data_IF_593096145285
#
_entry.id   IF_593096145285
#
_cell.length_a   1.000
_cell.length_b   1.000
_cell.length_c   1.000
_cell.angle_alpha   90.00
_cell.angle_beta   90.00
_cell.angle_gamma   90.00
#
_symmetry.space_group_name_H-M   'P 1'
#
loop_
_entity.id
_entity.type
_entity.pdbx_description
1 polymer ?
#
# COMPACT_ATOMS: atom_id res chain seq x y z
N UNK A 1 18.93 4.43 12.80
CA UNK A 1 18.11 2.98 13.24
C UNK A 1 16.32 3.23 12.82
N UNK A 2 16.13 2.39 12.07
CA UNK A 2 14.41 2.09 11.59
C UNK A 2 13.91 1.96 12.54
N UNK A 3 14.33 1.63 13.77
CA UNK A 3 13.41 0.81 14.51
C UNK A 3 13.45 -0.49 14.23
N UNK A 4 12.13 -0.59 14.68
CA UNK A 4 11.22 -2.43 14.38
C UNK A 4 9.68 -2.41 13.86
N UNK A 5 9.45 -3.88 13.15
CA UNK A 5 8.54 -3.50 11.71
C UNK A 5 7.29 -3.10 12.76
N UNK A 6 7.09 -3.09 13.83
CA UNK A 6 6.08 -2.09 15.11
C UNK A 6 5.82 -0.96 14.93
N UNK A 7 6.84 0.00 14.86
CA UNK A 7 7.16 1.01 15.45
C UNK A 7 7.22 1.68 13.74
N UNK A 8 7.31 1.09 12.56
CA UNK A 8 7.09 1.82 11.24
C UNK A 8 5.63 1.37 11.15
N UNK A 9 4.68 0.29 11.26
CA UNK A 9 3.63 0.21 11.38
C UNK A 9 2.76 1.17 11.76
N UNK A 10 2.66 1.62 13.16
CA UNK A 10 2.43 2.94 13.86
C UNK A 10 2.48 4.24 12.99
N UNK A 11 4.00 4.29 12.33
CA UNK A 11 4.49 5.69 11.88
C UNK A 11 3.23 5.78 10.43
N UNK A 12 3.32 4.30 9.66
CA UNK A 12 2.30 4.08 8.68
C UNK A 12 0.83 5.03 9.12
N UNK A 13 0.74 4.23 9.80
CA UNK A 13 -0.90 4.96 10.73
C UNK A 13 -1.00 6.24 10.73
N UNK A 14 0.14 6.94 10.91
CA UNK A 14 0.12 8.07 11.52
C UNK A 14 0.46 9.26 10.10
N UNK A 15 0.66 8.53 9.12
CA UNK A 15 0.96 8.93 7.89
C UNK A 15 -0.11 8.81 7.20
N UNK A 16 -1.13 7.48 7.07
CA UNK A 16 -2.52 8.05 6.64
C UNK A 16 -3.07 9.05 7.47
N UNK A 17 -3.27 8.80 8.66
CA UNK A 17 -4.15 10.40 9.06
C UNK A 17 -3.68 11.28 8.82
N UNK A 18 -2.57 11.88 8.38
CA UNK A 18 -2.34 13.12 7.90
C UNK A 18 -2.80 13.13 6.27
N UNK A 19 -2.47 12.02 5.65
CA UNK A 19 -3.04 11.91 4.32
C UNK A 19 -4.78 11.91 4.26
N UNK A 20 -5.34 11.43 5.31
CA UNK A 20 -6.87 11.79 5.33
C UNK A 20 -7.15 13.39 5.33
N UNK A 21 -6.37 13.77 6.17
CA UNK A 21 -6.37 15.03 6.50
C UNK A 21 -6.15 16.08 5.80
N UNK A 22 -4.96 15.83 4.80
CA UNK A 22 -4.95 16.52 3.67
C UNK A 22 -6.47 16.36 2.47
N UNK A 23 -6.67 14.67 2.53
CA UNK A 23 -7.54 14.62 1.06
C UNK A 23 -8.59 15.69 1.78
N UNK A 24 -9.18 15.66 3.14
CA UNK A 24 -10.26 16.56 3.58
C UNK A 24 -10.32 18.08 3.11
N UNK A 25 -8.87 18.94 3.45
CA UNK A 25 -8.01 19.96 3.07
C UNK A 25 -8.45 20.02 1.53
N UNK A 26 -8.34 18.95 0.68
CA UNK A 26 -8.13 18.94 -0.60
C UNK A 26 -6.75 19.82 -0.95
N UNK A 27 -5.42 19.84 -0.35
CA UNK A 27 -4.91 20.45 -0.14
C UNK A 27 -3.75 19.30 -1.12
N UNK A 28 -3.68 19.98 -2.33
CA UNK A 28 -2.86 18.88 -3.48
C UNK A 28 -1.24 18.32 -2.81
N UNK A 29 -0.79 19.90 -2.46
CA UNK A 29 0.52 19.42 -2.24
C UNK A 29 1.05 18.63 -1.18
N UNK A 30 0.25 18.55 -0.20
CA UNK A 30 0.00 17.78 0.84
C UNK A 30 -0.57 16.04 0.49
N UNK A 31 -1.34 16.45 -0.43
CA UNK A 31 -1.51 15.01 -0.19
C UNK A 31 -0.24 14.56 -1.37
N UNK A 32 0.25 15.03 -1.93
CA UNK A 32 1.22 14.68 -2.45
C UNK A 32 2.66 14.15 -1.47
N UNK A 33 3.10 15.16 -0.41
CA UNK A 33 3.88 14.77 0.55
C UNK A 33 3.45 13.43 1.26
N UNK A 34 2.20 13.71 1.67
CA UNK A 34 1.58 12.53 2.52
C UNK A 34 1.78 10.95 2.01
N UNK A 35 1.58 10.67 0.53
CA UNK A 35 1.62 9.05 -0.26
C UNK A 35 3.24 9.23 -0.30
N UNK A 36 4.21 9.99 -0.60
CA UNK A 36 5.30 10.13 -0.59
C UNK A 36 5.53 9.19 1.02
N UNK A 37 5.37 10.09 1.74
CA UNK A 37 5.49 9.63 3.21
C UNK A 37 5.22 8.42 3.64
N UNK A 38 4.07 7.55 2.79
CA UNK A 38 4.02 6.78 2.92
C UNK A 38 4.80 5.17 2.45
N UNK A 39 5.14 5.73 1.03
CA UNK A 39 5.87 4.84 0.09
C UNK A 39 7.00 4.44 1.26
N UNK A 40 7.68 5.55 1.96
CA UNK A 40 9.16 5.49 2.56
C UNK A 40 8.66 4.68 3.39
N UNK A 41 7.70 5.20 4.42
CA UNK A 41 7.86 4.30 5.49
C UNK A 41 7.59 2.60 5.58
N UNK A 42 6.72 2.17 3.70
CA UNK A 42 6.48 0.98 3.69
C UNK A 42 7.90 0.15 2.98
N UNK A 43 8.69 1.32 2.62
CA UNK A 43 9.87 0.98 2.67
C UNK A 43 10.72 0.13 3.60
N UNK A 44 10.84 1.24 4.34
CA UNK A 44 11.34 0.81 5.57
C UNK A 44 10.70 -0.25 6.28
N UNK A 45 9.91 -0.15 6.06
CA UNK A 45 9.06 -1.95 6.82
C UNK A 45 9.40 -2.94 6.19
N UNK A 46 9.78 -2.66 4.68
CA UNK A 46 10.09 -3.82 4.32
C UNK A 46 11.66 -4.66 4.24
N UNK A 47 12.33 -3.51 4.29
CA UNK A 47 13.60 -3.76 4.80
C UNK A 47 13.79 -4.61 6.12
N UNK A 48 12.97 -4.00 6.94
CA UNK A 48 12.95 -4.73 8.29
C UNK A 48 12.61 -6.10 8.32
N UNK A 49 11.62 -6.61 7.22
CA UNK A 49 11.00 -7.71 7.49
C UNK A 49 11.79 -8.46 6.19
N UNK A 50 13.10 -7.90 5.96
CA UNK A 50 13.98 -8.91 4.73
C UNK A 50 13.78 -9.00 3.32
N UNK A 51 12.46 -8.04 3.05
CA UNK A 51 12.41 -7.91 1.87
C UNK A 51 12.58 -6.80 0.95
N UNK A 52 12.61 -6.48 -0.33
CA UNK A 52 12.85 -4.90 -0.98
C UNK A 52 11.17 -5.03 -1.49
N UNK A 53 11.01 -3.34 -0.80
CA UNK A 53 9.39 -2.78 -1.57
C UNK A 53 9.28 -3.34 -3.11
N UNK A 54 10.18 -3.05 -4.28
CA UNK A 54 10.08 -4.03 -5.52
C UNK A 54 9.50 -4.83 -5.36
N UNK A 55 9.97 -5.79 -4.79
CA UNK A 55 9.28 -7.44 -4.56
C UNK A 55 8.20 -7.11 -4.27
N UNK A 56 7.48 -6.37 -3.49
CA UNK A 56 6.09 -6.66 -2.47
C UNK A 56 5.27 -5.86 -3.81
N UNK A 57 5.72 -4.99 -4.33
CA UNK A 57 4.56 -3.96 -5.70
C UNK A 57 4.95 -5.20 -6.79
N UNK A 58 5.76 -6.12 -7.00
CA UNK A 58 5.92 -6.87 -7.99
C UNK A 58 4.83 -7.97 -7.46
N UNK A 59 4.69 -8.37 -6.81
CA UNK A 59 3.75 -9.83 -5.88
C UNK A 59 2.64 -9.39 -6.08
N UNK A 60 2.09 -8.09 -6.04
CA UNK A 60 0.76 -7.21 -5.66
C UNK A 60 0.60 -7.18 -7.23
N UNK A 61 1.09 -7.15 -8.02
CA UNK A 61 0.86 -6.77 -9.51
C UNK A 61 0.49 -8.05 -10.36
N UNK A 62 1.81 -9.18 -10.26
CA UNK A 62 1.13 -10.27 -10.23
C UNK A 62 -0.38 -10.74 -9.76
N UNK A 63 -0.42 -10.86 -8.82
CA UNK A 63 -1.95 -11.39 -8.29
C UNK A 63 -2.92 -10.52 -9.08
N UNK A 64 -3.04 -9.14 -9.04
CA UNK A 64 -3.55 -8.43 -9.76
C UNK A 64 -4.01 -8.60 -11.13
N UNK A 65 -2.71 -9.11 -11.58
CA UNK A 65 -3.06 -9.73 -13.07
C UNK A 65 -3.76 -10.96 -13.22
N UNK A 66 -3.93 -11.51 -12.19
CA UNK A 66 -3.55 -13.41 -12.52
C UNK A 66 -5.56 -13.03 -11.82
N UNK A 67 -5.74 -12.14 -11.11
CA UNK A 67 -7.27 -12.03 -10.85
C UNK A 67 -8.28 -11.40 -12.32
N UNK A 68 -7.04 -10.67 -13.18
CA UNK A 68 -8.25 -9.72 -14.08
C UNK A 68 -8.29 -10.87 -15.56
N UNK A 69 -7.10 -12.21 -15.14
CA UNK A 69 -7.32 -13.48 -16.36
C UNK A 69 -8.48 -14.01 -16.08
N UNK A 70 -9.67 -13.84 -15.21
CA UNK A 70 -10.22 -14.76 -14.43
C UNK A 70 -11.81 -14.21 -14.50
N UNK A 71 -11.71 -12.77 -15.09
CA UNK A 71 -12.42 -12.16 -15.68
C UNK A 71 -13.68 -13.19 -16.49
N UNK A 72 -14.76 -13.28 -15.96
CA UNK A 72 -15.47 -13.99 -16.81
C UNK A 72 -17.01 -12.94 -16.80
N UNK A 73 -17.70 -13.15 -18.17
CA UNK A 73 -18.98 -12.34 -18.87
C UNK A 73 -18.60 -10.77 -17.92
N UNK A 74 -17.60 -10.42 -18.35
CA UNK A 74 -17.25 -9.07 -17.75
C UNK A 74 -17.75 -8.90 -15.98
N UNK A 75 -17.37 -10.19 -15.36
CA UNK A 75 -17.58 -10.00 -13.94
C UNK A 75 -16.24 -10.61 -13.76
N UNK A 76 -15.55 -9.81 -12.41
CA UNK A 76 -14.23 -10.69 -11.84
C UNK A 76 -14.73 -11.36 -10.73
N UNK A 77 -14.38 -12.84 -11.08
CA UNK A 77 -14.10 -14.01 -9.77
C UNK A 77 -13.18 -14.07 -9.23
N UNK A 78 -13.16 -14.23 -8.01
CA UNK A 78 -12.10 -14.48 -7.23
C UNK A 78 -12.14 -15.60 -6.51
N UNK A 79 -11.08 -17.03 -7.12
CA UNK A 79 -11.45 -17.77 -5.96
C UNK A 79 -11.29 -17.86 -4.68
N UNK A 80 -12.13 -17.88 -3.83
CA UNK A 80 -11.37 -17.87 -1.91
C UNK A 80 -11.34 -16.78 -1.32
N UNK A 81 -11.35 -15.98 -2.27
CA UNK A 81 -11.23 -14.33 -1.64
C UNK A 81 -11.38 -13.38 -1.33
N UNK A 82 -11.29 -12.75 -0.24
CA UNK A 82 -11.92 -11.39 0.12
C UNK A 82 -11.79 -10.62 -1.38
N UNK A 83 -13.09 -9.92 -1.60
CA UNK A 83 -12.95 -8.89 -2.30
C UNK A 83 -12.26 -7.89 -2.21
N UNK A 84 -10.84 -7.20 -2.33
CA UNK A 84 -10.15 -6.18 -2.06
C UNK A 84 -9.79 -4.61 -2.57
N UNK A 85 -10.54 -4.77 -3.91
CA UNK A 85 -10.12 -3.81 -4.85
C UNK A 85 -11.37 -2.83 -4.67
#
# INVERSE_FOLDING_TARGET
>A
DKGNSHTQYVKLMEEAGELAEALLKNDKYEIKDAIGDMVVVLTNLAVLEGMQIESCIESAYQEIANRKGKMENGTFVRTGLKQTL
#
